data_IF_882431266444
#
_entry.id   IF_882431266444
#
_cell.length_a   1.000
_cell.length_b   1.000
_cell.length_c   1.000
_cell.angle_alpha   90.00
_cell.angle_beta   90.00
_cell.angle_gamma   90.00
#
_symmetry.space_group_name_H-M   'P 1'
#
loop_
_entity.id
_entity.type
_entity.pdbx_description
1 polymer ?
#
# COMPACT_ATOMS: atom_id res chain seq x y z
N UNK A 1 -12.59 -7.76 -7.87
CA UNK A 1 -12.53 -6.57 -6.67
C UNK A 1 -11.24 -6.44 -6.15
N UNK A 2 -10.59 -5.38 -6.11
CA UNK A 2 -9.07 -4.91 -6.05
C UNK A 2 -8.92 -4.22 -4.79
N UNK A 3 -8.00 -4.36 -3.80
CA UNK A 3 -8.18 -3.98 -2.54
C UNK A 3 -6.50 -3.00 -2.40
N UNK A 4 -6.04 -1.81 -2.68
CA UNK A 4 -5.32 -1.09 -2.22
C UNK A 4 -4.55 -1.01 -0.94
N UNK A 5 -3.68 -2.07 -0.42
CA UNK A 5 -2.78 -1.94 1.12
C UNK A 5 -1.87 -1.44 1.47
N UNK A 6 -2.24 -0.54 2.28
CA UNK A 6 -0.56 0.39 2.97
C UNK A 6 0.47 -0.53 3.71
N UNK A 7 1.23 -0.01 3.24
CA UNK A 7 2.71 -0.77 4.22
C UNK A 7 2.67 0.03 5.40
N UNK A 8 3.28 0.64 5.46
CA UNK A 8 3.87 2.14 6.57
C UNK A 8 2.69 2.04 7.96
N UNK A 9 2.59 1.14 9.06
CA UNK A 9 1.64 2.03 9.67
C UNK A 9 0.13 1.28 9.61
N UNK A 10 0.09 0.45 8.55
CA UNK A 10 -0.86 -1.01 8.16
C UNK A 10 0.12 -2.13 8.68
N UNK A 11 0.44 -2.62 7.29
CA UNK A 11 0.88 -4.01 7.16
C UNK A 11 1.79 -3.86 8.56
N UNK A 12 2.79 -3.10 8.67
CA UNK A 12 4.11 -3.46 9.23
C UNK A 12 3.27 -3.27 10.73
N UNK A 13 2.35 -2.93 11.14
CA UNK A 13 1.45 -3.04 12.36
C UNK A 13 1.21 -4.14 13.25
N UNK A 14 0.93 -5.17 12.35
CA UNK A 14 0.09 -6.24 12.49
C UNK A 14 0.52 -7.06 11.62
N UNK A 15 1.93 -7.98 11.04
CA UNK A 15 2.29 -8.79 9.99
C UNK A 15 1.68 -9.86 9.66
N UNK A 16 1.65 -10.43 11.00
CA UNK A 16 0.58 -12.18 10.96
C UNK A 16 -0.78 -12.13 10.01
N UNK A 17 -1.39 -11.00 10.90
CA UNK A 17 -2.99 -10.35 10.72
C UNK A 17 -3.27 -10.02 9.25
N UNK A 18 -1.99 -9.40 8.87
CA UNK A 18 -2.24 -9.26 7.26
C UNK A 18 -1.57 -9.95 6.19
N UNK A 19 -0.74 -10.75 7.09
CA UNK A 19 -0.54 -11.82 6.03
C UNK A 19 -2.03 -12.94 5.66
N UNK A 20 -2.59 -13.22 6.98
CA UNK A 20 -3.83 -14.29 6.83
C UNK A 20 -5.07 -13.72 6.18
N UNK A 21 -5.06 -12.13 5.89
CA UNK A 21 -5.70 -11.14 5.66
C UNK A 21 -5.72 -11.31 3.95
N UNK A 22 -4.63 -11.42 3.66
CA UNK A 22 -4.09 -11.70 1.64
C UNK A 22 -4.67 -12.76 1.76
N UNK A 23 -3.86 -14.13 2.52
CA UNK A 23 -4.51 -15.50 2.29
C UNK A 23 -6.16 -15.63 1.79
N UNK A 24 -6.40 -15.07 2.96
CA UNK A 24 -8.44 -14.72 3.02
C UNK A 24 -8.94 -14.39 1.42
N UNK A 25 -8.28 -12.95 1.24
CA UNK A 25 -8.92 -12.45 0.02
C UNK A 25 -8.42 -13.16 -1.08
N UNK A 26 -7.26 -14.14 -1.31
CA UNK A 26 -6.67 -15.01 -2.66
C UNK A 26 -7.80 -15.84 -2.53
N UNK A 27 -8.39 -16.52 -1.87
CA UNK A 27 -9.02 -17.58 -1.71
C UNK A 27 -10.70 -17.25 -2.23
N UNK A 28 -10.90 -16.25 -2.40
CA UNK A 28 -12.34 -15.22 -2.44
C UNK A 28 -11.99 -14.63 -3.93
N UNK A 29 -10.93 -14.75 -4.33
CA UNK A 29 -10.75 -13.69 -5.57
C UNK A 29 -10.62 -12.59 -5.53
N UNK A 30 -10.70 -12.02 -3.98
CA UNK A 30 -10.27 -10.31 -3.89
C UNK A 30 -8.47 -10.20 -4.46
N UNK A 31 -8.59 -9.41 -5.27
CA UNK A 31 -6.88 -9.13 -5.68
C UNK A 31 -6.93 -8.29 -4.66
N UNK A 32 -5.57 -8.07 -4.19
CA UNK A 32 -4.62 -7.20 -3.08
C UNK A 32 -3.38 -6.82 -3.74
N UNK A 33 -2.71 -5.40 -4.10
CA UNK A 33 -1.98 -5.09 -4.04
C UNK A 33 -1.40 -4.05 -2.64
N UNK A 34 0.12 -4.00 -2.85
CA UNK A 34 0.33 -3.14 -1.92
C UNK A 34 0.70 -1.89 -2.14
N UNK A 35 0.38 -1.15 -1.77
CA UNK A 35 0.84 0.67 -2.31
C UNK A 35 1.38 1.51 -1.30
N UNK A 36 2.57 1.56 -1.20
CA UNK A 36 3.18 2.41 -0.36
C UNK A 36 3.92 3.53 -0.69
N UNK A 37 4.11 4.51 0.12
CA UNK A 37 4.81 6.16 -0.01
C UNK A 37 6.31 5.48 -0.12
N UNK A 38 6.67 4.54 0.46
CA UNK A 38 8.13 3.65 -0.11
C UNK A 38 8.73 4.10 -1.45
N UNK A 39 9.99 4.43 -1.39
CA UNK A 39 10.81 4.51 -3.11
C UNK A 39 10.98 3.05 -3.26
N UNK A 40 11.18 2.89 -4.60
CA UNK A 40 11.43 1.61 -4.99
C UNK A 40 13.02 1.24 -4.99
N UNK A 41 13.52 0.67 -3.46
CA UNK A 41 14.55 0.03 -2.96
C UNK A 41 14.85 -1.44 -3.28
N UNK A 42 15.27 -2.19 -3.29
CA UNK A 42 15.91 -3.69 -3.83
C UNK A 42 15.08 -4.07 -2.33
N UNK A 43 15.54 -3.67 -1.23
CA UNK A 43 15.47 -4.15 -0.07
C UNK A 43 13.71 -4.59 0.71
N UNK A 44 13.09 -3.09 -0.08
CA UNK A 44 11.85 -3.28 -0.08
C UNK A 44 10.98 -4.60 -0.85
N UNK A 45 10.88 -4.38 -1.62
CA UNK A 45 11.47 -5.53 -3.28
C UNK A 45 11.12 -6.91 -2.98
N UNK A 46 11.80 -6.92 -1.86
CA UNK A 46 12.66 -8.54 -1.08
C UNK A 46 11.64 -8.75 -0.05
N UNK A 47 11.56 -7.70 1.39
CA UNK A 47 11.14 -6.93 2.36
C UNK A 47 9.66 -7.91 2.25
N UNK A 48 8.57 -6.78 1.53
CA UNK A 48 6.82 -6.92 1.57
C UNK A 48 7.01 -8.52 0.96
N UNK A 49 6.91 -9.03 0.26
CA UNK A 49 6.81 -10.25 0.29
C UNK A 49 7.17 -11.51 0.93
N UNK A 50 8.58 -10.99 1.92
CA UNK A 50 8.89 -12.23 2.82
C UNK A 50 7.76 -11.49 3.88
N UNK A 51 7.48 -10.73 4.33
CA UNK A 51 6.45 -10.25 5.55
C UNK A 51 5.35 -10.92 5.57
N UNK A 52 4.83 -10.75 3.89
CA UNK A 52 3.40 -11.56 3.73
C UNK A 52 3.57 -13.05 3.27
N UNK A 53 4.74 -13.61 3.91
CA UNK A 53 4.57 -15.16 3.38
C UNK A 53 4.68 -15.67 1.94
N UNK A 54 4.32 -14.75 1.06
CA UNK A 54 4.19 -14.68 -0.34
C UNK A 54 4.36 -13.65 -1.45
N UNK A 55 4.44 -13.86 -2.66
CA UNK A 55 4.22 -12.54 -3.56
C UNK A 55 3.44 -12.03 -3.74
N UNK A 56 2.91 -11.20 -3.57
CA UNK A 56 2.10 -9.64 -3.72
C UNK A 56 2.37 -8.57 -5.30
N UNK A 57 2.29 -8.13 -5.27
CA UNK A 57 2.04 -7.24 -6.65
C UNK A 57 1.87 -5.41 -5.71
N UNK A 58 3.53 -4.84 -5.73
CA UNK A 58 3.62 -3.77 -5.23
C UNK A 58 3.75 -2.57 -6.04
N UNK A 59 3.24 -1.00 -5.59
CA UNK A 59 3.79 0.08 -6.14
C UNK A 59 3.77 0.74 -5.45
N UNK A 60 5.19 1.47 -5.57
CA UNK A 60 6.43 2.29 -4.98
C UNK A 60 5.77 3.81 -5.36
N UNK A 61 5.16 4.55 -4.46
CA UNK A 61 4.24 6.28 -5.07
C UNK A 61 6.14 7.07 -4.55
N UNK A 62 7.02 6.53 -3.84
CA UNK A 62 7.73 7.44 -3.51
C UNK A 62 7.30 8.75 -3.09
N UNK A 63 6.28 8.62 -1.83
CA UNK A 63 5.63 9.87 -1.11
C UNK A 63 4.76 10.64 -2.25
N UNK A 64 4.31 9.96 -3.49
CA UNK A 64 3.18 10.95 -4.38
C UNK A 64 1.42 10.21 -3.71
N UNK A 65 0.73 11.04 -3.56
CA UNK A 65 -0.70 10.91 -3.46
C UNK A 65 -1.19 9.77 -4.12
N UNK A 66 -1.37 8.17 -3.19
CA UNK A 66 -1.43 6.78 -3.91
C UNK A 66 -2.82 6.70 -4.90
N UNK A 67 -3.95 7.14 -5.14
CA UNK A 67 -4.94 7.07 -5.79
C UNK A 67 -4.52 8.02 -7.17
N UNK A 68 -3.72 9.06 -7.10
CA UNK A 68 -3.44 9.42 -8.58
C UNK A 68 -2.58 9.27 -9.15
N UNK A 69 -1.30 8.73 -8.22
CA UNK A 69 -0.38 7.85 -9.01
C UNK A 69 -0.87 6.60 -9.72
N UNK A 70 -1.36 5.69 -9.17
CA UNK A 70 -1.72 4.15 -9.46
C UNK A 70 -2.91 4.45 -11.15
N UNK A 71 -3.51 5.88 -10.50
CA UNK A 71 -4.60 6.04 -11.84
C UNK A 71 -3.85 6.16 -13.03
N UNK A 72 -2.71 6.98 -13.01
CA UNK A 72 -1.12 7.14 -13.99
C UNK A 72 -0.83 6.06 -14.61
N UNK A 73 -0.50 5.08 -13.38
CA UNK A 73 -0.08 4.06 -14.07
C UNK A 73 -1.10 2.71 -14.52
N UNK A 74 -2.66 3.64 -14.55
CA UNK A 74 -3.53 2.55 -15.16
C UNK A 74 -3.98 1.57 -14.71
N UNK A 75 -3.59 1.75 -13.01
CA UNK A 75 -4.58 0.67 -11.87
C UNK A 75 -5.33 1.61 -11.44
N UNK A 76 -6.45 0.90 -11.32
CA UNK A 76 -7.85 1.07 -10.06
C UNK A 76 -7.89 0.15 -9.53
N UNK A 77 -8.57 0.62 -8.00
CA UNK A 77 -8.87 0.21 -6.61
C UNK A 77 -10.08 0.13 -6.65
N UNK A 78 -10.96 -0.86 -5.66
CA UNK A 78 -12.16 -0.16 -5.46
C UNK A 78 -12.07 -0.18 -4.00
N UNK A 79 -11.40 -0.41 -2.89
CA UNK A 79 -11.01 -0.41 -1.25
C UNK A 79 -9.37 0.62 -1.20
N UNK A 80 -9.57 1.39 -0.72
CA UNK A 80 -8.45 1.58 0.19
C UNK A 80 -7.98 0.73 1.26
N UNK A 81 -7.22 0.34 2.04
CA UNK A 81 -6.69 0.61 3.44
C UNK A 81 -5.60 1.06 3.73
N UNK A 82 -5.44 1.76 4.67
CA UNK A 82 -4.58 3.05 4.74
C UNK A 82 -4.42 3.82 6.04
N UNK A 83 -3.69 3.17 7.21
CA UNK A 83 -3.98 3.93 8.91
C UNK A 83 -4.12 5.13 8.67
N UNK A 84 -3.20 6.34 7.24
CA UNK A 84 -3.20 7.57 6.75
C UNK A 84 -3.69 7.74 5.64
N UNK A 85 -4.95 7.78 5.77
CA UNK A 85 -6.00 7.85 4.59
C UNK A 85 -5.53 9.05 3.66
N UNK A 86 -5.45 10.25 4.16
CA UNK A 86 -4.73 11.57 3.60
C UNK A 86 -4.05 11.07 2.48
N UNK A 87 -3.03 10.02 2.75
CA UNK A 87 -1.90 10.02 1.53
C UNK A 87 -2.93 9.26 0.19
N UNK A 88 -4.03 8.83 0.28
CA UNK A 88 -4.86 8.14 -0.24
C UNK A 88 -4.59 9.16 -1.84
N UNK A 89 -4.66 10.23 -1.26
CA UNK A 89 -5.55 12.06 -1.77
C UNK A 89 -4.46 12.69 -2.08
N UNK A 90 -3.45 13.17 -1.17
CA UNK A 90 -2.25 14.02 -0.70
C UNK A 90 -1.32 14.08 -0.97
N UNK A 91 -0.38 14.53 -1.70
CA UNK A 91 1.52 13.68 -1.35
C UNK A 91 1.54 14.10 -0.08
N UNK A 92 3.07 13.25 0.25
CA UNK A 92 3.47 13.51 1.40
C UNK A 92 3.81 14.77 2.14
N UNK A 93 4.90 14.97 0.73
CA UNK A 93 5.38 16.73 0.47
C UNK A 93 4.09 18.20 1.28
N UNK A 94 3.25 17.53 0.79
CA UNK A 94 1.64 18.80 0.71
C UNK A 94 1.18 18.67 2.24
N UNK A 95 1.15 17.35 2.68
CA UNK A 95 0.54 17.18 3.47
C UNK A 95 1.46 17.59 4.80
N UNK A 96 3.11 17.54 4.87
CA UNK A 96 4.10 18.41 5.82
C UNK A 96 4.02 19.79 5.75
N UNK A 97 3.42 20.49 4.30
CA UNK A 97 2.69 22.00 4.62
C UNK A 97 2.07 22.32 5.36
N UNK A 98 1.21 21.11 5.02
CA UNK A 98 0.16 21.50 7.09
C UNK A 98 -0.03 21.25 7.80
N UNK A 99 1.80 20.78 8.24
CA UNK A 99 1.86 20.30 9.51
C UNK A 99 1.30 18.84 9.72
N UNK A 100 0.75 18.28 9.14
CA UNK A 100 -0.02 17.01 8.88
C UNK A 100 1.37 15.76 8.62
N UNK A 101 1.35 15.17 10.09
CA UNK A 101 2.80 13.69 9.38
C UNK A 101 1.85 12.63 8.44
N UNK A 102 3.04 12.41 7.99
CA UNK A 102 2.54 11.39 5.98
C UNK A 102 2.79 10.13 6.54
#
# INVERSE_FOLDING_TARGET
MRIALDYDGTITKAPPFWEDFVKLCKTHSIEVCVVTARPPRKAYKDEIPYILGHSVPVIFTSGRAKKPYCREQGEEFDIWIDDNPWMVHISSEDLKKHGIEP
#
